data_IF_817714688029
#
_entry.id   IF_817714688029
#
_cell.length_a   1.000
_cell.length_b   1.000
_cell.length_c   1.000
_cell.angle_alpha   90.00
_cell.angle_beta   90.00
_cell.angle_gamma   90.00
#
_symmetry.space_group_name_H-M   'P 1'
#
loop_
_entity.id
_entity.type
_entity.pdbx_description
1 polymer ?
#
# COMPACT_ATOMS: atom_id res chain seq x y z
N UNK A 1 5.07 17.81 12.37
CA UNK A 1 3.69 17.50 11.56
C UNK A 1 3.58 16.38 12.49
N UNK A 2 2.39 15.82 13.02
CA UNK A 2 1.96 14.72 13.84
C UNK A 2 0.63 14.60 12.70
N UNK A 3 0.01 13.78 12.06
CA UNK A 3 -1.22 13.02 11.80
C UNK A 3 -2.15 12.44 12.86
N UNK A 4 -3.33 13.30 13.13
CA UNK A 4 -3.89 12.91 14.42
C UNK A 4 -3.51 13.46 15.99
N UNK A 5 -2.46 14.56 15.46
CA UNK A 5 -1.69 15.14 16.66
C UNK A 5 -2.43 15.57 17.98
N UNK A 6 -3.63 16.19 17.95
CA UNK A 6 -4.84 16.62 18.53
C UNK A 6 -5.71 16.83 18.12
N UNK A 7 -7.23 16.30 18.78
CA UNK A 7 -8.23 15.91 18.97
C UNK A 7 -9.13 15.56 20.28
N UNK A 8 -9.97 15.87 20.19
CA UNK A 8 -11.10 15.64 21.54
C UNK A 8 -11.58 13.97 21.58
N UNK A 9 -11.16 13.14 20.57
CA UNK A 9 -12.23 11.93 20.16
C UNK A 9 -11.62 10.91 21.69
N UNK A 10 -11.00 10.92 22.58
CA UNK A 10 -10.23 10.44 23.79
C UNK A 10 -9.74 11.41 25.01
N UNK A 11 -9.74 11.03 26.08
CA UNK A 11 -9.32 11.73 27.17
C UNK A 11 -7.83 11.97 26.94
N UNK A 12 -6.74 11.13 26.40
CA UNK A 12 -5.61 11.56 26.60
C UNK A 12 -5.24 11.22 24.72
N UNK A 13 -4.22 11.52 25.08
CA UNK A 13 -3.16 11.24 23.41
C UNK A 13 -2.06 11.33 24.09
N UNK A 14 -1.00 10.08 23.43
CA UNK A 14 0.78 9.48 24.04
C UNK A 14 1.01 9.53 22.72
N UNK A 15 1.71 10.46 22.56
CA UNK A 15 2.70 10.69 21.83
C UNK A 15 3.85 9.98 21.15
N UNK A 16 4.16 9.26 20.67
CA UNK A 16 5.94 8.64 20.32
C UNK A 16 6.78 9.75 19.54
N UNK A 17 7.35 9.92 20.44
CA UNK A 17 7.99 11.67 19.66
C UNK A 17 9.45 10.95 19.22
N UNK A 18 10.66 11.30 18.43
CA UNK A 18 11.46 11.26 18.05
C UNK A 18 12.51 12.58 18.70
N UNK A 19 13.22 12.59 19.44
CA UNK A 19 14.08 13.65 19.73
C UNK A 19 15.57 13.47 20.08
N UNK A 20 16.34 14.33 20.18
CA UNK A 20 17.34 14.60 20.51
C UNK A 20 17.20 14.39 22.12
N UNK A 21 18.34 13.65 23.00
CA UNK A 21 18.91 14.21 24.81
C UNK A 21 20.20 14.82 24.49
N UNK A 22 19.88 15.33 25.17
CA UNK A 22 21.45 16.26 25.37
C UNK A 22 22.71 15.39 25.27
N UNK A 23 24.04 15.95 25.28
CA UNK A 23 25.19 15.06 24.92
C UNK A 23 25.34 14.14 23.46
N UNK A 24 23.97 14.02 23.15
CA UNK A 24 23.60 12.73 21.67
C UNK A 24 24.36 13.62 20.96
N UNK A 25 25.34 12.88 19.56
CA UNK A 25 25.67 13.05 18.39
C UNK A 25 24.84 14.03 17.28
N UNK A 26 25.17 14.26 16.86
CA UNK A 26 24.54 15.35 15.77
C UNK A 26 23.96 14.05 14.82
N UNK A 27 22.68 14.65 13.48
CA UNK A 27 22.30 13.82 13.07
C UNK A 27 21.48 12.42 13.56
N UNK A 28 20.91 11.91 12.88
CA UNK A 28 20.29 10.72 12.99
C UNK A 28 20.38 9.53 13.72
N UNK A 29 21.97 9.78 14.37
CA UNK A 29 22.19 8.74 14.89
C UNK A 29 22.13 8.92 16.54
N UNK A 30 21.95 10.46 16.58
CA UNK A 30 21.59 10.72 18.52
C UNK A 30 20.25 11.22 18.41
N UNK A 31 19.56 10.18 17.71
CA UNK A 31 18.11 10.44 18.31
C UNK A 31 17.81 9.10 19.01
N UNK A 32 16.56 9.73 20.16
CA UNK A 32 15.86 8.67 20.86
C UNK A 32 14.41 8.74 20.80
N UNK A 33 13.64 7.81 21.44
CA UNK A 33 12.71 7.48 21.01
C UNK A 33 11.79 7.94 22.19
N UNK A 34 10.89 8.47 22.53
CA UNK A 34 9.80 8.95 23.93
C UNK A 34 8.69 9.03 23.97
N UNK A 35 7.49 8.55 25.25
CA UNK A 35 6.41 8.45 25.12
C UNK A 35 6.26 9.81 25.54
N UNK A 36 5.11 10.83 25.08
CA UNK A 36 4.98 12.10 25.86
C UNK A 36 3.60 12.65 25.97
N UNK A 37 2.89 12.46 27.05
CA UNK A 37 1.25 12.36 27.03
C UNK A 37 0.67 13.69 27.10
N UNK A 38 -0.21 14.35 26.59
CA UNK A 38 -1.00 15.36 26.22
C UNK A 38 -1.59 15.69 27.40
N UNK A 39 -1.63 15.51 28.49
CA UNK A 39 -2.14 15.05 29.76
C UNK A 39 -1.39 14.28 30.80
N UNK A 40 -0.85 14.64 32.12
CA UNK A 40 0.31 13.39 32.57
C UNK A 40 -0.55 12.23 33.23
N UNK A 41 -0.40 11.39 32.94
CA UNK A 41 -0.68 10.05 33.65
C UNK A 41 -0.38 9.78 35.04
N UNK A 42 -1.46 10.36 36.18
CA UNK A 42 -1.30 9.42 37.46
C UNK A 42 -0.76 8.22 37.81
N UNK A 43 -0.60 8.01 39.16
CA UNK A 43 -0.10 6.97 39.14
C UNK A 43 -1.36 5.83 39.35
N UNK A 44 -2.42 6.06 39.54
CA UNK A 44 -3.56 5.13 39.75
C UNK A 44 -4.50 5.09 38.21
N UNK A 45 -3.62 5.72 36.89
CA UNK A 45 -4.01 5.63 35.51
C UNK A 45 -5.10 6.71 35.32
N UNK A 46 -5.39 7.85 35.64
CA UNK A 46 -6.20 9.08 35.72
C UNK A 46 -5.82 9.56 35.33
N UNK A 47 -6.62 10.79 34.18
CA UNK A 47 -5.85 11.93 33.67
C UNK A 47 -5.41 13.19 34.69
N UNK A 48 -4.52 13.19 35.12
CA UNK A 48 -3.42 14.53 35.12
C UNK A 48 -3.40 16.02 34.62
N UNK A 49 -2.86 16.71 34.92
CA UNK A 49 -2.97 18.47 34.49
C UNK A 49 -2.10 18.21 33.03
N UNK A 50 -2.69 18.69 32.06
CA UNK A 50 -2.06 19.09 30.97
C UNK A 50 -0.69 19.82 30.81
N UNK A 51 0.02 18.60 29.88
CA UNK A 51 1.48 18.73 29.87
C UNK A 51 2.12 20.21 28.90
N UNK A 52 3.14 19.88 28.97
CA UNK A 52 4.12 20.87 27.88
C UNK A 52 3.50 20.86 26.57
N UNK A 53 2.48 20.36 25.92
CA UNK A 53 2.25 20.50 24.74
C UNK A 53 1.17 21.47 24.29
N UNK A 54 1.57 21.72 23.01
CA UNK A 54 0.58 22.65 22.83
C UNK A 54 0.59 22.74 21.10
N UNK A 55 -0.85 22.60 20.49
CA UNK A 55 -0.82 22.95 18.74
C UNK A 55 -0.69 24.34 18.70
N UNK A 56 0.38 24.01 17.23
CA UNK A 56 0.42 25.38 16.97
C UNK A 56 -0.04 25.76 16.20
N UNK A 57 -0.48 24.68 14.78
CA UNK A 57 -1.18 25.41 13.48
C UNK A 57 -1.69 23.98 13.04
N UNK A 58 -2.75 23.84 12.56
CA UNK A 58 -3.57 23.09 12.15
C UNK A 58 -3.35 22.79 10.11
N UNK A 59 -2.81 21.66 9.79
CA UNK A 59 -2.58 22.04 8.18
C UNK A 59 -3.84 21.95 7.83
N UNK A 60 -3.63 22.92 6.28
CA UNK A 60 -4.92 23.21 5.23
C UNK A 60 -4.26 21.57 4.10
N UNK A 61 -5.12 20.72 4.34
CA UNK A 61 -4.51 19.18 3.52
C UNK A 61 -5.15 19.08 1.78
N UNK A 62 -4.78 18.80 1.05
CA UNK A 62 -4.95 18.16 -0.28
C UNK A 62 -6.32 17.01 -0.37
N UNK A 63 -6.19 16.26 0.97
CA UNK A 63 -7.54 15.29 0.77
C UNK A 63 -6.76 14.99 2.32
N UNK A 64 -7.98 13.84 3.48
CA UNK A 64 -7.76 13.56 4.95
C UNK A 64 -8.38 14.60 5.93
N UNK A 65 -9.12 15.43 5.01
CA UNK A 65 -9.17 17.24 5.86
C UNK A 65 -9.85 16.02 7.25
N UNK A 66 -11.04 15.49 7.18
CA UNK A 66 -11.42 15.54 8.62
C UNK A 66 -10.70 14.61 9.41
N UNK A 67 -9.16 14.02 9.43
CA UNK A 67 -8.19 13.85 10.41
C UNK A 67 -7.38 15.36 10.46
N UNK A 68 -7.06 15.57 11.64
CA UNK A 68 -6.22 17.39 12.06
C UNK A 68 -4.62 16.65 11.94
N UNK A 69 -4.15 17.16 11.06
CA UNK A 69 -2.12 17.02 11.17
C UNK A 69 -1.89 18.69 11.62
N UNK A 70 -1.27 18.20 12.64
CA UNK A 70 -1.38 19.44 13.64
C UNK A 70 0.65 19.75 13.63
N UNK A 71 0.96 20.55 13.53
CA UNK A 71 1.94 21.50 13.92
C UNK A 71 2.08 21.79 15.88
N UNK A 72 2.91 20.44 16.67
CA UNK A 72 2.88 19.90 18.02
C UNK A 72 3.96 21.02 18.45
N UNK A 73 3.96 21.89 19.54
CA UNK A 73 4.83 22.45 20.21
C UNK A 73 5.56 21.57 21.73
N UNK A 74 6.36 21.60 21.94
CA UNK A 74 6.64 21.17 23.09
C UNK A 74 7.52 22.13 24.15
N UNK A 75 6.82 22.57 24.98
CA UNK A 75 7.64 23.65 25.86
C UNK A 75 7.47 22.94 27.55
N UNK A 76 8.61 22.35 27.51
CA UNK A 76 9.03 22.11 29.52
C UNK A 76 8.36 20.81 29.16
N UNK A 77 7.89 20.17 28.31
CA UNK A 77 6.98 18.44 28.11
C UNK A 77 7.76 17.48 29.19
N UNK A 78 7.08 17.29 29.85
CA UNK A 78 7.65 15.79 30.56
C UNK A 78 7.46 14.54 29.34
N UNK A 79 8.73 13.74 29.02
CA UNK A 79 7.97 12.73 28.50
C UNK A 79 9.04 11.30 29.32
N UNK A 80 8.92 10.37 28.40
CA UNK A 80 9.83 8.84 29.45
C UNK A 80 9.82 8.20 28.10
N UNK A 81 11.68 7.94 28.03
CA UNK A 81 12.38 7.24 27.18
C UNK A 81 11.84 6.11 27.14
N UNK A 82 11.77 5.51 25.38
CA UNK A 82 11.73 4.17 25.38
C UNK A 82 12.94 3.33 24.97
N UNK A 83 13.30 2.50 25.41
CA UNK A 83 14.51 1.83 25.04
C UNK A 83 15.73 2.25 25.64
N UNK A 84 16.87 2.43 24.54
CA UNK A 84 18.10 2.91 24.76
C UNK A 84 18.44 4.29 24.12
N UNK A 85 18.98 4.68 24.73
CA UNK A 85 19.24 6.33 24.47
C UNK A 85 20.04 6.18 22.76
N UNK A 86 19.81 7.46 22.35
CA UNK A 86 20.49 7.20 20.53
C UNK A 86 20.27 6.00 19.90
N UNK A 87 18.81 5.39 19.81
CA UNK A 87 18.63 4.10 19.45
C UNK A 87 16.93 4.37 19.06
N UNK A 88 16.51 5.61 18.92
CA UNK A 88 15.25 5.64 19.16
C UNK A 88 14.35 5.76 17.55
N UNK A 89 15.36 5.51 16.45
CA UNK A 89 14.82 5.31 15.09
C UNK A 89 14.84 4.08 14.87
N UNK A 90 15.58 2.99 15.50
CA UNK A 90 15.41 1.59 15.23
C UNK A 90 14.23 1.05 15.70
N UNK A 91 13.71 1.76 17.21
CA UNK A 91 12.58 1.56 17.87
C UNK A 91 11.88 1.91 17.00
N UNK A 92 11.57 2.95 16.79
CA UNK A 92 10.15 3.84 15.57
C UNK A 92 9.96 2.55 14.24
N UNK A 93 11.27 2.39 13.78
CA UNK A 93 11.17 1.10 12.69
C UNK A 93 10.63 -0.13 12.72
N UNK A 94 10.05 -0.69 14.21
CA UNK A 94 9.06 -1.45 14.33
C UNK A 94 8.06 -0.83 14.26
N UNK A 95 7.67 -0.32 14.83
CA UNK A 95 5.92 0.52 14.90
C UNK A 95 5.86 0.50 12.92
N UNK A 96 6.68 1.33 12.78
CA UNK A 96 6.42 1.77 10.97
C UNK A 96 6.74 0.68 9.86
N UNK A 97 7.33 -0.34 10.14
CA UNK A 97 7.16 -1.59 8.90
C UNK A 97 5.66 -1.89 9.41
N UNK A 98 5.32 -2.01 10.40
CA UNK A 98 3.64 -2.61 10.55
C UNK A 98 3.09 -1.50 9.93
N UNK A 99 3.07 -0.29 10.01
CA UNK A 99 2.32 1.08 9.37
C UNK A 99 2.83 1.03 7.92
N UNK A 100 3.55 0.39 7.50
CA UNK A 100 3.71 0.32 6.12
C UNK A 100 2.91 -0.51 5.64
N UNK A 101 2.53 -2.06 6.12
CA UNK A 101 1.48 -2.46 5.50
C UNK A 101 -0.12 -2.33 5.64
N UNK A 102 -0.33 -1.61 6.95
CA UNK A 102 -1.36 -0.69 6.28
C UNK A 102 -1.38 0.30 5.81
N UNK A 103 -0.58 1.12 5.21
CA UNK A 103 -0.92 2.17 4.28
C UNK A 103 -0.94 1.38 3.05
N UNK A 104 -0.61 0.47 2.70
CA UNK A 104 -0.58 -0.57 1.36
C UNK A 104 -2.07 -0.85 1.25
N UNK A 105 -2.86 -1.21 2.26
CA UNK A 105 -4.12 -1.47 2.76
C UNK A 105 -4.86 -0.34 2.44
N UNK A 106 -4.44 0.91 2.94
CA UNK A 106 -5.16 2.48 2.93
C UNK A 106 -5.50 2.72 1.20
N UNK A 107 -4.01 2.37 0.84
CA UNK A 107 -4.47 2.38 -0.72
C UNK A 107 -5.66 1.53 -1.34
N UNK A 108 -5.52 0.00 -1.25
CA UNK A 108 -6.29 -0.60 -1.84
C UNK A 108 -7.96 -0.42 -1.52
N UNK A 109 -7.92 0.13 -0.04
CA UNK A 109 -9.21 0.22 0.29
C UNK A 109 -9.97 1.00 -0.06
N UNK A 110 -8.66 2.49 -0.92
CA UNK A 110 -9.73 3.53 -1.45
C UNK A 110 -9.92 2.94 -2.97
N UNK A 111 -9.18 2.12 -3.38
CA UNK A 111 -9.30 1.59 -4.95
C UNK A 111 -10.69 1.02 -4.77
N UNK A 112 -10.86 0.32 -3.63
CA UNK A 112 -12.05 -0.88 -3.91
C UNK A 112 -13.66 0.10 -3.79
N UNK A 113 -13.47 1.09 -2.66
CA UNK A 113 -14.62 2.26 -2.73
C UNK A 113 -14.80 3.13 -3.93
N UNK A 114 -13.65 3.64 -4.61
CA UNK A 114 -13.70 3.93 -5.74
C UNK A 114 -14.08 3.15 -6.79
N UNK A 115 -13.66 1.82 -6.99
CA UNK A 115 -14.36 0.68 -7.97
C UNK A 115 -15.87 0.73 -7.93
N UNK A 116 -16.33 0.44 -6.04
CA UNK A 116 -17.54 0.11 -6.48
C UNK A 116 -18.80 1.59 -6.35
N UNK A 117 -18.15 2.87 -6.18
CA UNK A 117 -18.84 4.06 -6.56
C UNK A 117 -19.00 4.13 -8.24
N UNK A 118 -17.77 3.83 -8.51
CA UNK A 118 -17.69 4.08 -10.36
C UNK A 118 -18.95 3.12 -10.58
N UNK A 119 -18.92 1.58 -10.76
CA UNK A 119 -19.34 0.59 -10.73
C UNK A 119 -20.94 1.26 -10.95
N UNK A 120 -21.55 1.44 -9.78
CA UNK A 120 -22.42 1.99 -9.08
C UNK A 120 -23.08 3.16 -9.84
N UNK A 121 -22.91 4.26 -10.37
CA UNK A 121 -22.60 4.74 -11.42
C UNK A 121 -22.35 4.72 -12.61
N UNK A 122 -21.62 4.02 -13.29
CA UNK A 122 -21.73 3.55 -14.53
C UNK A 122 -23.21 2.46 -15.33
N UNK A 123 -23.65 1.65 -13.53
CA UNK A 123 -24.98 1.12 -14.06
C UNK A 123 -26.04 1.64 -13.78
N UNK A 124 -25.97 3.13 -13.76
CA UNK A 124 -27.19 4.38 -13.92
C UNK A 124 -26.94 5.41 -14.28
N UNK A 125 -25.78 6.16 -14.70
CA UNK A 125 -25.83 7.10 -16.02
C UNK A 125 -26.01 6.62 -17.13
N UNK A 126 -27.47 7.42 -17.92
CA UNK A 126 -27.59 7.07 -19.20
C UNK A 126 -26.78 7.94 -19.97
N UNK A 127 -25.93 7.57 -21.26
CA UNK A 127 -25.66 8.42 -22.30
C UNK A 127 -25.14 7.79 -23.15
N UNK A 128 -25.71 8.07 -24.57
CA UNK A 128 -25.13 7.86 -25.97
C UNK A 128 -26.08 6.47 -26.26
N UNK A 129 -25.92 5.54 -27.16
CA UNK A 129 -26.74 4.51 -27.51
C UNK A 129 -25.94 3.34 -27.13
N UNK A 130 -26.60 2.25 -26.44
CA UNK A 130 -25.99 1.10 -26.21
C UNK A 130 -25.24 0.70 -27.43
N UNK A 131 -24.13 -0.27 -27.48
CA UNK A 131 -23.84 -1.17 -28.82
C UNK A 131 -24.63 -2.23 -28.68
N UNK A 132 -25.24 -2.69 -27.31
CA UNK A 132 -25.21 -3.81 -27.34
C UNK A 132 -26.56 -4.20 -27.03
N UNK A 133 -27.00 -4.93 -28.46
CA UNK A 133 -28.93 -4.92 -28.72
C UNK A 133 -29.57 -5.52 -27.17
N UNK A 134 -30.50 -4.80 -27.24
CA UNK A 134 -31.45 -5.28 -25.72
C UNK A 134 -31.07 -4.19 -24.77
N UNK A 135 -30.00 -3.41 -24.59
CA UNK A 135 -29.26 -2.72 -23.30
C UNK A 135 -29.84 -1.22 -23.41
N UNK A 136 -30.23 -0.73 -22.16
CA UNK A 136 -30.46 0.93 -22.10
C UNK A 136 -29.77 1.81 -21.97
N UNK A 137 -28.43 1.84 -23.08
CA UNK A 137 -27.98 2.48 -22.83
C UNK A 137 -27.21 3.18 -22.38
N UNK A 138 -27.10 2.71 -20.84
CA UNK A 138 -26.20 3.19 -19.26
C UNK A 138 -24.65 3.44 -19.82
N UNK A 139 -24.02 3.91 -19.01
CA UNK A 139 -22.40 3.76 -19.79
C UNK A 139 -21.83 2.73 -19.75
N UNK A 140 -21.95 1.56 -18.37
CA UNK A 140 -21.47 0.28 -18.55
C UNK A 140 -21.64 -0.53 -19.73
N UNK A 141 -22.79 -0.26 -20.90
CA UNK A 141 -22.34 -0.53 -21.92
C UNK A 141 -21.19 -0.11 -23.07
N UNK A 142 -20.67 1.01 -22.81
CA UNK A 142 -19.43 1.25 -23.57
C UNK A 142 -17.97 0.50 -23.36
N UNK A 143 -17.49 0.07 -24.36
CA UNK A 143 -16.39 -0.88 -24.76
C UNK A 143 -15.40 -0.14 -23.52
N UNK A 144 -14.96 1.16 -23.57
CA UNK A 144 -14.20 1.57 -22.46
C UNK A 144 -14.43 1.61 -21.42
N UNK A 145 -15.39 1.60 -20.74
CA UNK A 145 -15.99 1.84 -19.53
C UNK A 145 -15.78 0.49 -18.93
N UNK A 146 -16.43 -0.13 -19.17
CA UNK A 146 -16.31 -1.68 -19.07
C UNK A 146 -14.41 -2.31 -19.30
N UNK A 147 -14.13 -1.50 -19.85
CA UNK A 147 -12.09 -2.04 -19.88
C UNK A 147 -11.74 -1.54 -18.72
N UNK A 148 -12.31 0.02 -18.20
CA UNK A 148 -11.65 0.81 -17.14
C UNK A 148 -11.87 0.01 -15.79
N UNK A 149 -13.33 -0.79 -15.71
CA UNK A 149 -13.76 -1.12 -14.63
C UNK A 149 -13.01 -2.66 -14.48
N UNK A 150 -12.70 -3.11 -15.43
CA UNK A 150 -12.68 -4.42 -15.77
C UNK A 150 -10.72 -4.15 -15.13
N UNK A 151 -10.26 -4.07 -15.59
CA UNK A 151 -9.19 -3.01 -15.00
C UNK A 151 -8.69 -2.78 -13.66
N UNK A 152 -9.41 -1.95 -13.53
CA UNK A 152 -9.91 -1.63 -12.07
C UNK A 152 -9.52 -3.07 -10.78
N UNK A 153 -10.55 -3.56 -11.48
CA UNK A 153 -11.12 -4.79 -10.57
C UNK A 153 -9.94 -5.60 -10.53
N UNK A 154 -9.12 -5.80 -11.72
CA UNK A 154 -8.21 -7.17 -11.61
C UNK A 154 -6.87 -6.52 -10.67
N UNK A 155 -6.63 -5.06 -10.70
CA UNK A 155 -5.46 -4.57 -10.56
C UNK A 155 -5.90 -4.25 -8.39
N UNK A 156 -7.10 -4.22 -7.82
CA UNK A 156 -7.27 -4.55 -6.60
C UNK A 156 -7.10 -5.49 -6.40
N UNK A 157 -7.21 -6.85 -6.96
CA UNK A 157 -7.36 -8.24 -6.68
C UNK A 157 -5.80 -8.32 -6.63
N UNK A 158 -5.02 -7.85 -7.82
CA UNK A 158 -3.25 -8.02 -7.58
C UNK A 158 -3.06 -7.70 -6.32
N UNK A 159 -3.35 -6.31 -5.84
CA UNK A 159 -2.98 -5.61 -4.96
C UNK A 159 -2.86 -6.03 -3.52
N UNK A 160 -4.36 -6.72 -3.43
CA UNK A 160 -4.95 -7.50 -2.21
C UNK A 160 -4.11 -8.84 -2.17
N UNK A 161 -3.78 -9.79 -2.87
CA UNK A 161 -3.10 -10.60 -2.81
C UNK A 161 -1.73 -10.52 -2.64
N UNK A 162 -1.37 -9.34 -3.00
CA UNK A 162 0.10 -9.27 -2.42
C UNK A 162 0.08 -8.82 -0.74
N UNK A 163 -0.33 -8.01 -0.57
CA UNK A 163 -0.81 -7.62 0.52
C UNK A 163 -1.12 -8.72 1.94
N UNK A 164 -2.13 -9.78 1.59
CA UNK A 164 -2.03 -10.58 2.41
C UNK A 164 -1.23 -11.73 2.36
N UNK A 165 -0.42 -11.93 1.10
CA UNK A 165 0.90 -13.40 1.23
C UNK A 165 1.66 -11.90 2.16
N UNK A 166 1.74 -10.71 2.06
CA UNK A 166 3.28 -10.19 3.12
C UNK A 166 2.37 -10.08 4.45
N UNK A 167 1.06 -9.97 5.34
CA UNK A 167 0.38 -10.54 6.07
C UNK A 167 0.85 -11.81 6.49
N UNK A 168 0.34 -12.41 5.68
CA UNK A 168 1.41 -14.07 6.29
C UNK A 168 2.45 -14.53 6.39
N UNK A 169 3.37 -13.69 5.92
CA UNK A 169 4.56 -13.81 6.10
C UNK A 169 4.86 -12.90 7.44
N UNK A 170 4.59 -11.66 7.74
CA UNK A 170 4.60 -11.24 8.82
C UNK A 170 4.40 -12.06 10.58
N UNK A 171 3.43 -12.81 9.93
CA UNK A 171 2.36 -13.73 11.06
C UNK A 171 3.22 -14.71 11.34
N UNK A 172 3.64 -15.35 10.14
CA UNK A 172 4.59 -16.57 10.22
C UNK A 172 5.84 -16.16 10.76
N UNK A 173 6.56 -14.91 10.46
CA UNK A 173 8.13 -14.89 11.11
C UNK A 173 7.32 -14.29 12.46
N UNK A 174 6.24 -13.80 13.19
CA UNK A 174 6.30 -13.59 14.58
C UNK A 174 5.98 -14.69 15.32
N UNK A 175 5.36 -15.83 14.54
CA UNK A 175 5.06 -16.94 15.50
C UNK A 175 6.24 -18.08 15.11
N UNK A 176 6.78 -18.17 14.36
CA UNK A 176 8.11 -19.22 14.16
C UNK A 176 9.82 -18.81 14.33
N UNK A 177 9.44 -17.83 13.86
CA UNK A 177 10.79 -16.95 13.73
C UNK A 177 11.88 -17.13 12.96
N UNK A 178 11.25 -17.85 11.79
CA UNK A 178 12.49 -18.35 11.02
C UNK A 178 12.92 -17.69 10.30
N UNK A 179 14.30 -17.67 9.38
CA UNK A 179 14.74 -16.10 8.65
C UNK A 179 14.08 -16.58 7.46
N UNK A 180 13.87 -17.66 6.77
CA UNK A 180 12.62 -17.30 5.24
C UNK A 180 11.73 -16.81 5.49
N UNK A 181 10.48 -16.55 6.28
CA UNK A 181 9.72 -15.60 6.66
C UNK A 181 9.97 -14.08 7.38
N UNK A 182 11.03 -14.07 8.14
CA UNK A 182 11.57 -13.02 8.21
C UNK A 182 12.01 -11.96 7.42
N UNK A 183 12.69 -12.90 5.99
CA UNK A 183 13.05 -12.05 5.02
C UNK A 183 12.06 -12.14 4.03
N UNK A 184 11.34 -12.72 4.06
CA UNK A 184 10.29 -12.48 3.21
C UNK A 184 9.41 -11.60 3.28
N UNK A 185 8.83 -11.23 4.68
CA UNK A 185 7.98 -9.83 4.91
C UNK A 185 8.63 -8.82 4.86
N UNK A 186 10.30 -8.89 5.12
CA UNK A 186 10.75 -7.56 4.56
C UNK A 186 10.82 -7.24 3.45
N UNK A 187 11.13 -7.99 2.70
CA UNK A 187 11.09 -7.69 0.97
C UNK A 187 9.59 -7.39 0.73
N UNK A 188 8.82 -8.38 1.14
CA UNK A 188 7.31 -7.63 0.28
C UNK A 188 6.81 -6.67 1.11
N UNK A 189 7.29 -5.63 2.61
CA UNK A 189 6.70 -4.81 3.17
C UNK A 189 6.67 -3.31 1.90
N UNK A 190 7.90 -3.16 1.32
CA UNK A 190 8.04 -1.63 0.25
C UNK A 190 7.34 -2.12 -1.07
N UNK A 191 6.96 -3.36 -1.03
CA UNK A 191 5.99 -3.84 -2.44
C UNK A 191 4.45 -3.83 -1.96
N UNK A 192 4.04 -3.84 -1.03
CA UNK A 192 2.84 -4.04 -0.65
C UNK A 192 2.66 -2.77 -0.50
N UNK A 193 3.39 -1.73 0.26
CA UNK A 193 3.26 -0.32 0.65
C UNK A 193 3.31 0.33 -1.07
N UNK A 194 4.06 -0.11 -1.60
CA UNK A 194 3.93 0.94 -2.75
C UNK A 194 3.45 0.77 -4.22
N UNK A 195 2.99 -0.51 -4.46
CA UNK A 195 1.89 -1.04 -4.92
C UNK A 195 0.30 -1.11 -4.99
N UNK A 196 0.14 -1.27 -3.51
CA UNK A 196 -1.15 -0.67 -3.22
C UNK A 196 -1.20 0.62 -3.42
N UNK A 197 -0.80 1.54 -2.97
CA UNK A 197 -0.47 2.98 -2.85
C UNK A 197 -1.03 3.95 -4.30
N UNK A 198 0.03 3.09 -5.32
CA UNK A 198 0.14 3.62 -6.71
C UNK A 198 -1.36 3.42 -7.47
N UNK A 199 -2.03 1.65 -7.07
CA UNK A 199 -3.37 1.06 -7.84
C UNK A 199 -3.60 2.43 -6.93
N UNK A 200 -4.26 2.39 -5.77
CA UNK A 200 -4.95 3.31 -5.16
C UNK A 200 -5.06 4.45 -5.77
N UNK A 201 -4.40 5.30 -6.05
CA UNK A 201 -4.60 6.80 -6.92
C UNK A 201 -4.60 6.48 -8.46
N UNK A 202 -4.09 5.35 -8.55
CA UNK A 202 -4.60 5.12 -10.30
C UNK A 202 -5.85 5.00 -10.82
N UNK A 203 -6.71 3.83 -9.37
CA UNK A 203 -7.73 3.52 -9.90
C UNK A 203 -8.62 4.45 -9.23
N UNK A 204 -8.53 5.77 -8.32
CA UNK A 204 -9.40 6.81 -8.08
C UNK A 204 -9.70 7.89 -8.97
N UNK A 205 -8.39 7.82 -9.77
CA UNK A 205 -8.54 8.67 -11.15
C UNK A 205 -8.90 8.26 -12.09
N UNK A 206 -9.20 6.83 -12.62
CA UNK A 206 -10.04 5.94 -13.05
C UNK A 206 -11.48 6.23 -12.52
N UNK A 207 -11.49 6.31 -11.87
CA UNK A 207 -13.21 6.58 -11.01
C UNK A 207 -13.32 7.88 -11.01
N UNK A 208 -12.63 9.16 -11.54
CA UNK A 208 -12.74 10.14 -12.00
C UNK A 208 -13.43 10.83 -13.31
N UNK A 209 -12.72 9.59 -14.18
CA UNK A 209 -12.62 9.46 -15.26
C UNK A 209 -14.12 9.01 -15.83
N UNK A 210 -14.55 7.87 -15.28
CA UNK A 210 -15.86 7.08 -15.64
C UNK A 210 -16.84 7.81 -15.42
N UNK A 211 -16.63 8.46 -14.57
CA UNK A 211 -18.30 10.22 -13.94
C UNK A 211 -17.93 10.65 -15.10
N UNK A 212 -17.03 10.95 -15.53
CA UNK A 212 -17.14 12.69 -16.94
C UNK A 212 -17.05 13.63 -15.94
N UNK A 213 -17.66 14.39 -16.40
CA UNK A 213 -17.73 15.74 -15.74
C UNK A 213 -18.27 15.79 -14.50
N UNK A 214 -19.08 15.03 -14.04
CA UNK A 214 -19.94 14.91 -12.88
C UNK A 214 -18.31 14.17 -11.59
N UNK A 215 -17.36 13.42 -12.09
CA UNK A 215 -16.58 13.40 -11.79
C UNK A 215 -15.51 14.44 -10.77
N UNK A 216 -15.68 15.49 -11.53
CA UNK A 216 -14.77 16.73 -11.37
C UNK A 216 -15.73 17.79 -10.35
N UNK A 217 -16.77 17.25 -10.08
CA UNK A 217 -17.91 17.94 -9.26
C UNK A 217 -17.69 17.43 -8.23
N UNK A 218 -17.49 18.66 -6.97
CA UNK A 218 -17.37 17.80 -5.41
C UNK A 218 -18.44 17.06 -5.11
N UNK A 219 -19.65 17.56 -4.99
CA UNK A 219 -20.88 16.69 -4.57
C UNK A 219 -20.82 15.39 -5.04
N UNK A 220 -19.95 15.20 -6.23
CA UNK A 220 -20.33 13.39 -6.25
C UNK A 220 -19.34 12.05 -5.36
N UNK A 221 -18.49 12.66 -4.88
CA UNK A 221 -17.75 12.15 -4.37
C UNK A 221 -16.79 11.19 -4.99
N UNK A 222 -16.47 11.54 -6.19
CA UNK A 222 -15.41 10.62 -7.22
C UNK A 222 -14.30 11.53 -6.93
N UNK A 223 -13.89 12.75 -6.77
CA UNK A 223 -12.56 13.82 -6.64
C UNK A 223 -12.08 13.51 -5.38
N UNK A 224 -13.16 13.55 -4.17
CA UNK A 224 -12.54 12.74 -2.96
C UNK A 224 -11.71 11.59 -2.53
N UNK A 225 -12.08 10.54 -3.29
CA UNK A 225 -10.92 9.30 -3.19
C UNK A 225 -9.57 9.60 -3.99
N UNK A 226 -9.78 10.40 -4.98
CA UNK A 226 -8.28 11.02 -5.69
C UNK A 226 -7.19 11.88 -4.88
N UNK A 227 -8.17 12.73 -4.04
CA UNK A 227 -7.34 13.85 -3.07
C UNK A 227 -6.91 12.85 -2.46
N UNK A 228 -7.68 12.18 -1.01
CA UNK A 228 -7.55 11.36 -0.26
C UNK A 228 -6.29 10.25 -0.28
N UNK A 229 -6.53 9.62 -0.95
CA UNK A 229 -5.34 8.55 -1.37
C UNK A 229 -4.24 9.21 -1.69
N UNK A 230 -3.96 9.95 -2.21
CA UNK A 230 -2.42 11.01 -2.97
C UNK A 230 -1.40 10.66 -1.47
N UNK A 231 -2.03 11.00 -0.34
CA UNK A 231 -0.98 11.17 0.57
C UNK A 231 -0.75 9.74 0.77
N UNK A 232 -0.82 8.80 1.00
CA UNK A 232 -0.30 7.57 1.13
C UNK A 232 1.10 7.19 0.26
N UNK A 233 1.14 7.39 -0.82
CA UNK A 233 2.35 7.36 -1.76
C UNK A 233 3.81 8.62 -1.11
N UNK A 234 3.25 8.88 -0.11
CA UNK A 234 3.70 10.07 0.34
C UNK A 234 4.74 9.70 2.30
N UNK A 235 3.59 9.33 2.53
CA UNK A 235 4.24 9.32 4.31
C UNK A 235 4.23 7.50 4.33
N UNK A 236 5.10 7.75 5.40
CA UNK A 236 5.32 6.29 5.81
C UNK A 236 6.89 5.92 5.31
N UNK A 237 7.31 6.75 4.82
CA UNK A 237 8.66 6.76 3.87
C UNK A 237 7.53 7.06 2.21
N UNK A 238 8.19 7.38 1.15
CA UNK A 238 7.46 7.99 0.11
C UNK A 238 7.85 6.61 -0.67
N UNK A 239 6.98 6.64 -1.86
CA UNK A 239 7.38 4.93 -2.71
C UNK A 239 8.79 5.34 -3.40
N UNK A 240 9.47 6.35 -3.40
CA UNK A 240 10.76 6.32 -4.45
C UNK A 240 11.51 6.01 -3.18
N UNK A 241 11.23 6.17 -1.48
CA UNK A 241 12.32 5.52 -0.82
C UNK A 241 12.10 3.87 -0.30
N UNK A 242 10.83 3.59 -0.17
CA UNK A 242 10.08 2.04 0.00
C UNK A 242 11.41 1.58 -1.59
N UNK A 243 11.13 2.15 -2.96
CA UNK A 243 11.70 1.14 -3.87
C UNK A 243 13.38 1.44 -3.54
N UNK A 244 14.09 2.17 -3.09
CA UNK A 244 15.32 2.27 -2.92
C UNK A 244 15.92 1.54 -1.89
N UNK A 245 15.05 1.14 -0.87
CA UNK A 245 15.05 0.71 0.23
C UNK A 245 14.86 -1.24 0.09
N UNK A 246 14.41 -1.91 -1.03
CA UNK A 246 14.31 -2.63 -1.79
C UNK A 246 15.36 -3.15 -2.25
N UNK A 247 16.01 -2.14 -3.34
CA UNK A 247 17.21 -2.68 -4.09
C UNK A 247 18.41 -2.52 -3.36
N UNK A 248 18.51 -1.12 -2.26
CA UNK A 248 19.84 -1.12 -1.72
C UNK A 248 19.60 -1.74 0.08
N UNK A 249 19.22 -2.46 -0.16
CA UNK A 249 19.15 -3.14 1.53
C UNK A 249 18.33 -4.95 1.77
N UNK A 250 17.15 -4.39 1.28
CA UNK A 250 16.45 -6.07 1.39
C UNK A 250 17.15 -7.05 0.61
N UNK A 251 17.56 -6.54 -0.90
CA UNK A 251 18.22 -7.39 -1.82
C UNK A 251 19.91 -7.38 -1.68
N UNK A 252 20.36 -6.85 -0.06
CA UNK A 252 21.98 -7.61 -0.08
C UNK A 252 22.12 -9.17 0.92
N UNK A 253 21.17 -9.89 0.26
CA UNK A 253 21.57 -11.41 0.77
C UNK A 253 21.82 -11.87 -0.91
N UNK A 254 22.42 -11.46 -1.70
CA UNK A 254 22.72 -11.73 -2.88
C UNK A 254 21.50 -11.97 -3.61
N UNK A 255 20.15 -11.85 -3.16
CA UNK A 255 18.58 -11.37 -3.87
C UNK A 255 18.47 -13.15 -3.29
N UNK A 256 18.68 -13.59 -2.68
CA UNK A 256 18.45 -14.97 -2.44
C UNK A 256 16.83 -14.92 -2.17
N UNK A 257 15.92 -14.18 -1.51
CA UNK A 257 14.88 -13.71 -1.40
C UNK A 257 14.09 -13.59 -2.99
N UNK A 258 14.34 -12.56 -3.50
CA UNK A 258 13.87 -12.58 -4.67
C UNK A 258 14.14 -13.54 -5.43
N UNK A 259 15.24 -14.63 -5.82
CA UNK A 259 14.76 -16.00 -6.16
C UNK A 259 14.42 -16.78 -6.04
N UNK A 260 13.84 -17.00 -4.47
CA UNK A 260 12.80 -18.13 -3.58
C UNK A 260 11.74 -17.53 -4.22
N UNK A 261 11.18 -16.25 -4.63
CA UNK A 261 9.86 -16.06 -4.54
C UNK A 261 9.41 -16.62 -6.41
N UNK A 262 10.82 -16.19 -7.17
CA UNK A 262 10.78 -16.11 -8.30
C UNK A 262 10.56 -17.65 -9.15
N UNK A 263 11.72 -18.61 -8.03
CA UNK A 263 11.57 -20.09 -8.28
C UNK A 263 10.33 -20.68 -7.97
N UNK A 264 9.53 -19.90 -7.02
CA UNK A 264 7.77 -20.30 -7.14
C UNK A 264 7.19 -20.39 -7.60
N UNK A 265 7.23 -18.88 -8.17
CA UNK A 265 6.24 -18.88 -9.10
C UNK A 265 6.78 -19.18 -10.54
N UNK A 266 7.98 -19.95 -10.78
CA UNK A 266 8.82 -20.88 -11.83
C UNK A 266 7.54 -21.96 -11.89
N UNK A 267 7.75 -22.44 -10.78
CA UNK A 267 6.93 -23.94 -10.33
C UNK A 267 5.86 -23.86 -10.36
N UNK A 268 4.78 -22.36 -10.17
CA UNK A 268 3.14 -22.59 -10.58
C UNK A 268 3.18 -22.52 -12.05
N UNK A 269 3.99 -21.67 -13.12
CA UNK A 269 3.85 -21.77 -14.75
C UNK A 269 4.21 -23.27 -15.10
N UNK A 270 5.57 -24.00 -14.88
CA UNK A 270 5.54 -24.85 -15.25
C UNK A 270 4.41 -26.38 -15.01
N UNK A 271 3.49 -25.87 -14.17
CA UNK A 271 2.38 -27.03 -13.18
C UNK A 271 1.26 -26.32 -14.73
N UNK A 272 1.08 -24.85 -15.42
CA UNK A 272 0.06 -25.00 -15.79
C UNK A 272 -0.12 -25.77 -17.22
N UNK A 273 -1.34 -25.86 -17.21
CA UNK A 273 -1.96 -27.09 -18.58
C UNK A 273 -3.52 -26.55 -19.11
N UNK A 274 -3.46 -27.10 -20.00
CA UNK A 274 -4.83 -26.65 -20.80
C UNK A 274 -4.57 -25.17 -21.70
N UNK A 275 -5.90 -24.87 -21.56
CA UNK A 275 -6.07 -23.21 -21.97
C UNK A 275 -5.05 -22.26 -21.98
N UNK A 276 -4.30 -22.76 -20.59
CA UNK A 276 -3.55 -21.24 -20.73
C UNK A 276 -1.90 -22.09 -20.69
N UNK A 277 -1.88 -22.71 -22.04
CA UNK A 277 -0.24 -22.71 -22.24
C UNK A 277 0.30 -21.66 -23.51
N UNK A 278 -0.24 -20.60 -23.99
CA UNK A 278 -0.24 -19.72 -24.40
C UNK A 278 0.47 -18.31 -23.13
N UNK A 279 -0.27 -18.40 -22.15
CA UNK A 279 -0.13 -17.65 -20.94
C UNK A 279 1.32 -18.41 -20.16
N UNK A 280 1.29 -19.09 -20.17
CA UNK A 280 2.68 -19.88 -19.55
C UNK A 280 3.76 -19.53 -19.59
N UNK A 281 3.79 -19.36 -21.58
CA UNK A 281 4.75 -19.17 -22.26
C UNK A 281 5.36 -17.61 -22.04
N UNK A 282 4.20 -16.52 -22.41
CA UNK A 282 4.20 -15.11 -21.41
C UNK A 282 4.92 -14.93 -20.41
N UNK A 283 4.10 -15.67 -19.09
CA UNK A 283 4.80 -16.00 -17.95
C UNK A 283 6.32 -16.56 -17.61
N UNK A 284 6.57 -17.27 -18.56
CA UNK A 284 7.80 -17.57 -18.80
C UNK A 284 8.95 -16.65 -18.80
N UNK A 285 8.37 -16.37 -19.97
CA UNK A 285 9.50 -14.76 -20.51
C UNK A 285 9.56 -14.12 -19.15
N UNK A 286 8.61 -13.55 -18.74
CA UNK A 286 8.47 -12.93 -17.79
C UNK A 286 9.30 -13.44 -16.41
N UNK A 287 8.94 -13.87 -16.23
CA UNK A 287 9.99 -14.78 -15.03
C UNK A 287 11.29 -14.41 -14.97
N UNK A 288 12.12 -14.93 -16.06
CA UNK A 288 13.50 -14.79 -17.06
C UNK A 288 13.91 -13.45 -16.43
N UNK A 289 13.05 -12.49 -17.30
CA UNK A 289 13.32 -10.77 -17.30
C UNK A 289 13.48 -10.93 -16.16
N UNK A 290 12.92 -11.12 -15.11
CA UNK A 290 12.85 -10.51 -13.41
C UNK A 290 13.73 -10.54 -13.15
N UNK A 291 14.32 -12.43 -13.08
CA UNK A 291 15.56 -12.92 -13.00
C UNK A 291 16.96 -12.26 -13.59
N UNK A 292 17.22 -12.01 -14.33
CA UNK A 292 18.25 -11.67 -14.96
C UNK A 292 18.15 -9.68 -14.82
N UNK A 293 16.84 -9.27 -14.53
CA UNK A 293 16.84 -7.92 -13.51
C UNK A 293 17.59 -7.82 -11.97
N UNK A 294 17.09 -8.66 -11.40
CA UNK A 294 17.80 -9.08 -10.07
C UNK A 294 19.59 -9.19 -10.10
N UNK A 295 19.72 -10.18 -11.39
CA UNK A 295 21.20 -10.25 -11.37
C UNK A 295 22.06 -8.88 -11.43
N UNK A 296 21.68 -8.34 -12.85
CA UNK A 296 21.68 -6.82 -13.05
C UNK A 296 21.87 -5.53 -11.97
N UNK A 297 20.77 -5.62 -11.48
CA UNK A 297 20.69 -4.74 -9.83
C UNK A 297 21.86 -5.48 -9.20
N UNK A 298 21.98 -6.18 -8.43
CA UNK A 298 23.05 -7.03 -7.68
C UNK A 298 24.67 -6.63 -8.33
N UNK A 299 24.56 -7.16 -9.75
CA UNK A 299 26.05 -6.70 -10.38
C UNK A 299 26.37 -5.37 -10.26
N UNK A 300 25.83 -4.48 -9.49
CA UNK A 300 26.06 -2.99 -9.51
C UNK A 300 27.08 -2.34 -8.52
N UNK A 301 28.13 -2.04 -8.57
CA UNK A 301 28.50 -1.85 -7.38
C UNK A 301 27.99 0.08 -6.57
N UNK A 302 27.82 0.33 -7.56
CA UNK A 302 27.46 2.02 -7.30
C UNK A 302 26.02 1.59 -6.89
N UNK A 303 25.39 2.38 -5.82
CA UNK A 303 24.40 2.40 -4.91
C UNK A 303 23.14 2.84 -6.06
N UNK A 304 23.87 4.26 -6.42
CA UNK A 304 23.69 5.22 -7.35
C UNK A 304 22.58 4.68 -8.68
N UNK A 305 23.41 3.32 -8.99
CA UNK A 305 23.02 2.95 -10.42
C UNK A 305 21.96 1.75 -9.92
N UNK A 306 21.59 0.79 -8.90
CA UNK A 306 20.44 0.53 -8.48
C UNK A 306 19.38 1.52 -8.15
N UNK A 307 19.72 2.61 -7.77
CA UNK A 307 18.76 3.34 -7.43
C UNK A 307 17.78 4.04 -8.43
N UNK A 308 18.44 3.81 -9.59
CA UNK A 308 17.73 4.66 -11.08
C UNK A 308 16.72 3.77 -11.91
N UNK A 309 16.84 2.44 -11.36
CA UNK A 309 15.82 1.20 -11.78
C UNK A 309 14.77 0.50 -10.55
N UNK A 310 15.24 1.15 -9.07
CA UNK A 310 14.06 0.93 -8.10
C UNK A 310 13.05 0.92 -8.00
N UNK A 311 11.84 1.54 -8.30
CA UNK A 311 10.75 2.15 -8.57
C UNK A 311 9.87 1.25 -9.81
N UNK A 312 10.99 1.26 -11.26
CA UNK A 312 10.68 0.25 -12.10
C UNK A 312 10.92 -1.50 -11.99
N UNK A 313 11.62 -1.91 -11.36
CA UNK A 313 11.80 -2.74 -10.48
C UNK A 313 10.82 -3.35 -9.90
N UNK A 314 10.28 -2.85 -8.67
CA UNK A 314 9.24 -2.83 -7.59
C UNK A 314 8.11 -3.05 -8.40
N UNK A 315 7.92 -2.24 -9.38
CA UNK A 315 6.34 -2.52 -10.04
C UNK A 315 6.35 -3.84 -10.88
N UNK A 316 7.20 -4.36 -11.44
CA UNK A 316 7.71 -5.26 -12.26
C UNK A 316 7.49 -6.26 -11.08
N UNK A 317 8.26 -6.61 -10.73
CA UNK A 317 8.53 -7.66 -9.65
C UNK A 317 6.42 -7.55 -8.82
N UNK A 318 6.00 -6.44 -8.04
CA UNK A 318 4.80 -6.10 -7.73
C UNK A 318 3.29 -6.89 -8.67
N UNK A 319 3.78 -6.78 -10.45
CA UNK A 319 2.32 -6.90 -11.24
C UNK A 319 3.06 -8.74 -11.83
N UNK A 320 4.16 -9.24 -11.49
CA UNK A 320 4.65 -10.66 -11.60
C UNK A 320 4.19 -11.12 -10.54
N UNK A 321 4.55 -11.27 -9.30
CA UNK A 321 4.47 -11.81 -8.03
C UNK A 321 2.33 -12.16 -8.17
N UNK A 322 1.89 -10.66 -8.07
CA UNK A 322 0.38 -10.74 -7.59
C UNK A 322 -0.54 -11.75 -9.06
N UNK A 323 0.19 -11.84 -10.37
CA UNK A 323 -0.20 -12.63 -11.80
C UNK A 323 -0.12 -13.84 -11.38
N UNK A 324 0.90 -14.59 -10.68
CA UNK A 324 1.39 -15.89 -9.61
C UNK A 324 -0.18 -16.58 -8.28
N UNK A 325 -0.17 -15.37 -7.63
CA UNK A 325 -1.25 -15.16 -6.22
C UNK A 325 -2.78 -15.26 -7.01
N UNK A 326 -2.84 -14.19 -7.49
CA UNK A 326 -4.29 -14.25 -8.31
C UNK A 326 -4.47 -15.56 -9.51
N UNK A 327 -3.99 -15.86 -9.95
CA UNK A 327 -4.07 -16.83 -10.91
C UNK A 327 -4.47 -18.22 -10.08
N UNK A 328 -3.60 -18.09 -8.86
CA UNK A 328 -4.18 -19.58 -8.18
C UNK A 328 -5.76 -19.06 -7.39
N UNK A 329 -5.58 -17.80 -7.15
CA UNK A 329 -7.24 -17.74 -6.70
C UNK A 329 -8.36 -17.35 -7.87
N UNK A 330 -7.90 -16.83 -8.85
CA UNK A 330 -8.87 -16.39 -10.39
C UNK A 330 -9.11 -18.00 -10.86
N UNK A 331 -8.44 -18.98 -10.64
CA UNK A 331 -8.63 -20.29 -11.06
C UNK A 331 -9.78 -21.10 -9.92
N UNK A 332 -9.66 -20.79 -8.49
CA UNK A 332 -11.01 -21.66 -8.26
C UNK A 332 -12.00 -20.74 -8.20
N UNK A 333 -12.30 -19.23 -8.30
CA UNK A 333 -13.27 -18.52 -8.44
C UNK A 333 -13.97 -18.39 -10.15
N UNK A 334 -12.78 -18.78 -10.90
CA UNK A 334 -13.31 -18.85 -12.54
C UNK A 334 -14.10 -20.22 -12.53
N UNK A 335 -13.77 -21.60 -12.12
CA UNK A 335 -14.32 -22.23 -12.06
C UNK A 335 -15.31 -22.35 -11.15
N UNK A 336 -15.52 -21.72 -10.04
CA UNK A 336 -17.10 -21.73 -9.25
C UNK A 336 -18.14 -20.62 -10.05
N UNK A 337 -17.22 -19.65 -10.64
CA UNK A 337 -18.27 -18.85 -11.48
C UNK A 337 -18.96 -19.57 -12.84
N UNK A 338 -18.15 -20.10 -13.42
CA UNK A 338 -18.79 -21.08 -14.60
C UNK A 338 -19.37 -22.25 -13.83
N UNK A 339 -19.45 -22.74 -12.87
CA UNK A 339 -20.47 -23.96 -12.17
C UNK A 339 -21.69 -23.43 -11.55
N UNK A 340 -21.54 -22.50 -11.34
CA UNK A 340 -22.41 -21.40 -10.77
C UNK A 340 -23.59 -20.74 -11.98
N UNK A 341 -23.47 -21.21 -12.92
CA UNK A 341 -23.98 -20.96 -13.91
C UNK A 341 -24.86 -19.40 -14.34
N UNK A 342 -24.80 -18.96 -15.45
CA UNK A 342 -25.32 -18.11 -16.58
C UNK A 342 -25.83 -16.89 -15.81
N UNK A 343 -26.30 -17.00 -14.38
CA UNK A 343 -26.68 -15.41 -13.94
C UNK A 343 -25.49 -14.93 -13.31
N UNK A 344 -24.07 -14.89 -13.27
CA UNK A 344 -23.44 -13.92 -12.74
C UNK A 344 -22.44 -13.60 -13.67
N UNK A 345 -23.12 -14.07 -14.93
CA UNK A 345 -22.15 -12.89 -16.14
C UNK A 345 -22.98 -11.45 -16.83
N UNK A 346 -23.92 -11.06 -15.49
CA UNK A 346 -24.67 -10.04 -15.43
C UNK A 346 -23.29 -8.61 -15.04
N UNK A 347 -22.11 -9.12 -14.97
CA UNK A 347 -21.50 -8.01 -15.17
C UNK A 347 -19.97 -8.32 -16.14
N UNK A 348 -20.59 -9.04 -16.89
CA UNK A 348 -20.04 -9.28 -18.46
C UNK A 348 -20.30 -9.29 -19.99
N UNK A 349 -22.39 -9.49 -19.47
CA UNK A 349 -23.06 -9.43 -20.80
C UNK A 349 -23.96 -7.90 -20.54
#
# INVERSE_FOLDING_TARGET
FITSGDHDLTENIIHLVLARADDSPAGTKGISLFLVPKFIVKDDGSVGPRNGISTGSIETKMGIKGSATCVLNFDDATGYMIGAKEKGLSAMFTMMNNARLGVGGQGIGVAEAAFQHSTEYALNRKQGKSTIQNKHGTIIDHADVRRMLISMRADIFASRSIELENAKAIDMANATGEPEWINKAAFLTPITKVFGTEIGINISNLGVQIHGGMGFIEETGAAQFSRDVRVTAIYEGTNGIQAMDLVGRKMMDNGETAYAIINQIKEYIDNLSGVKKDLSVLLGLANETLRETVEYLISKKEVSERFGGAMPFLMGFANFDSLHISSFLFLSNVIFFFEMGQSTLLLCN
#
